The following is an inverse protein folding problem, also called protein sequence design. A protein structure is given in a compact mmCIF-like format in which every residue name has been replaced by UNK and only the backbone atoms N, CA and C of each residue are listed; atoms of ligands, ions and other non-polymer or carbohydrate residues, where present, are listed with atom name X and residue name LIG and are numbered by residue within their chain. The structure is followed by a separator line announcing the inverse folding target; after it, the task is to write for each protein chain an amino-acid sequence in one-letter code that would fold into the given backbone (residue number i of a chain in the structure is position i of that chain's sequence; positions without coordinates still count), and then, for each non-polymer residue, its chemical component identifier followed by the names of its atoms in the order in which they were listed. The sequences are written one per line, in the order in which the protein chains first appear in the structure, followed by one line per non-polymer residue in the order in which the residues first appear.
data_IF_817090572290
#
_entry.id   IF_817090572290
#
_cell.length_a   1.000
_cell.length_b   1.000
_cell.length_c   1.000
_cell.angle_alpha   90.00
_cell.angle_beta   90.00
_cell.angle_gamma   90.00
#
_symmetry.space_group_name_H-M   'P 1'
#
loop_
_entity.id
_entity.type
_entity.pdbx_description
1 polymer ?
#
# COMPACT_ATOMS: atom_id res chain seq x y z
N UNK A 1 3.68 2.65 -8.11
CA UNK A 1 4.25 1.60 -8.91
C UNK A 1 5.13 1.71 -8.43
N UNK A 2 6.16 2.80 -8.85
CA UNK A 2 7.80 2.22 -8.89
C UNK A 2 8.22 1.70 -7.03
N UNK A 3 7.99 2.54 -5.91
CA UNK A 3 7.75 1.84 -5.10
C UNK A 3 7.70 0.48 -4.70
N UNK A 4 6.54 -0.40 -5.07
CA UNK A 4 5.67 -1.43 -5.43
C UNK A 4 6.55 -2.72 -6.21
N UNK A 5 7.55 -2.15 -7.33
CA UNK A 5 8.15 -2.74 -8.38
C UNK A 5 9.57 -2.79 -7.36
N UNK A 6 10.31 -1.91 -6.81
CA UNK A 6 11.53 -1.61 -6.47
C UNK A 6 11.25 -2.70 -4.90
N UNK A 7 10.30 -2.80 -4.18
CA UNK A 7 9.97 -3.59 -3.17
C UNK A 7 9.72 -4.79 -3.43
N UNK A 8 9.59 -5.32 -4.63
CA UNK A 8 9.20 -7.01 -5.24
C UNK A 8 7.88 -7.24 -5.02
N UNK A 9 6.70 -6.15 -4.68
CA UNK A 9 5.44 -6.20 -4.34
C UNK A 9 4.49 -6.16 -5.68
N UNK A 10 5.19 -6.10 -7.16
CA UNK A 10 4.63 -6.63 -8.65
C UNK A 10 5.05 -8.03 -8.64
N UNK A 11 3.09 -8.35 -8.85
CA UNK A 11 3.90 -9.84 -9.48
C UNK A 11 3.74 -10.66 -7.54
N UNK A 12 3.63 -10.25 -7.14
CA UNK A 12 3.34 -10.61 -5.73
C UNK A 12 1.38 -11.23 -5.28
N UNK A 13 1.24 -12.39 -4.81
CA UNK A 13 0.38 -12.45 -4.11
C UNK A 13 -0.23 -11.61 -2.98
N UNK A 14 -0.79 -10.87 -2.64
CA UNK A 14 -1.48 -10.03 -1.30
C UNK A 14 -2.91 -10.14 -1.38
N UNK A 15 -3.23 -10.59 0.02
CA UNK A 15 -4.18 -10.47 0.51
C UNK A 15 -5.31 -9.63 0.81
N UNK A 16 -6.09 -9.33 0.44
CA UNK A 16 -6.84 -8.04 1.07
C UNK A 16 -7.42 -8.73 2.49
N UNK A 17 -7.25 -7.15 3.90
CA UNK A 17 -7.21 -7.67 4.93
C UNK A 17 -7.73 -6.46 5.46
N UNK A 18 -9.15 -5.71 5.06
CA UNK A 18 -9.50 -4.02 5.56
C UNK A 18 -9.46 -3.89 7.01
N UNK A 19 -9.78 -5.50 8.15
CA UNK A 19 -9.75 -4.67 9.23
C UNK A 19 -8.95 -4.62 9.92
N UNK A 20 -7.07 -5.25 9.33
CA UNK A 20 -6.17 -5.17 9.89
C UNK A 20 -5.59 -3.73 9.91
N UNK A 21 -5.83 -2.85 8.90
CA UNK A 21 -5.51 -1.60 8.01
C UNK A 21 -4.83 -0.47 9.02
N UNK A 22 -5.75 -0.18 10.01
CA UNK A 22 -5.27 0.24 11.39
C UNK A 22 -3.56 0.26 12.15
N UNK A 23 -4.13 -0.78 11.97
CA UNK A 23 -2.61 -1.69 13.23
C UNK A 23 -1.41 -1.39 12.52
N UNK A 24 -1.62 -2.05 11.27
CA UNK A 24 -0.73 -2.06 10.25
C UNK A 24 -0.06 -0.79 9.95
N UNK A 25 -1.07 0.45 9.46
CA UNK A 25 -0.30 2.00 9.64
C UNK A 25 0.20 2.31 10.73
N UNK A 26 -0.41 1.94 11.68
CA UNK A 26 0.39 2.44 13.35
C UNK A 26 1.63 1.82 13.41
N UNK A 27 1.73 0.13 12.98
CA UNK A 27 2.79 0.24 13.64
C UNK A 27 4.23 0.55 12.33
N UNK A 28 3.83 0.55 10.86
CA UNK A 28 4.53 0.71 9.81
C UNK A 28 5.16 2.44 10.26
N UNK A 29 4.62 3.12 10.80
CA UNK A 29 4.66 5.24 10.54
C UNK A 29 5.21 5.55 11.79
N UNK A 30 5.35 4.67 13.18
CA UNK A 30 6.29 4.87 14.23
C UNK A 30 7.71 5.27 13.67
N UNK A 31 7.77 6.32 14.58
CA UNK A 31 8.86 7.22 14.28
C UNK A 31 8.90 7.75 12.90
N UNK A 32 8.81 7.72 11.63
CA UNK A 32 8.42 8.48 10.82
C UNK A 32 8.01 9.70 10.97
N UNK A 33 8.70 10.58 10.57
CA UNK A 33 7.89 12.11 10.59
C UNK A 33 7.38 12.46 9.06
N UNK A 34 6.08 12.99 9.46
CA UNK A 34 5.62 13.48 7.96
C UNK A 34 6.47 14.56 7.27
N UNK A 35 6.70 14.61 6.01
CA UNK A 35 7.06 15.90 5.16
C UNK A 35 5.91 16.81 4.46
N UNK A 36 6.01 17.87 4.54
CA UNK A 36 5.23 19.06 3.90
C UNK A 36 4.79 18.49 2.15
N UNK A 37 4.20 18.57 1.47
CA UNK A 37 3.94 17.90 0.34
C UNK A 37 4.34 16.48 -0.25
N UNK A 38 4.59 15.78 0.97
CA UNK A 38 4.79 14.43 0.65
C UNK A 38 3.33 13.49 1.64
N UNK A 39 3.55 12.55 1.18
CA UNK A 39 2.79 11.13 1.78
C UNK A 39 3.61 10.13 2.19
N UNK A 40 3.93 9.26 3.19
CA UNK A 40 4.35 8.05 3.67
C UNK A 40 3.77 7.17 2.44
N UNK A 41 4.17 6.47 1.55
CA UNK A 41 3.32 5.35 0.79
C UNK A 41 4.11 3.99 1.48
N UNK A 42 3.24 3.05 1.60
CA UNK A 42 3.39 1.97 2.14
C UNK A 42 3.75 0.74 1.08
N UNK A 43 4.89 0.04 1.11
CA UNK A 43 4.58 -1.20 0.16
C UNK A 43 4.94 -2.50 0.91
N UNK A 44 3.73 -3.27 0.34
CA UNK A 44 2.82 -3.11 -0.10
C UNK A 44 1.92 -2.62 0.98
N UNK A 45 0.53 -2.00 0.25
CA UNK A 45 -0.49 -0.81 1.08
C UNK A 45 -1.10 -1.62 2.13
N UNK A 46 -1.08 -0.92 3.28
CA UNK A 46 -1.82 -1.12 4.59
C UNK A 46 -3.21 -1.68 4.28
N UNK A 47 -4.00 -2.31 3.15
CA UNK A 47 -5.14 -2.72 3.21
C UNK A 47 -4.80 -4.35 3.09
N UNK A 48 -3.51 -4.55 2.98
CA UNK A 48 -2.55 -6.07 3.04
C UNK A 48 -2.20 -6.27 3.92
N UNK A 49 -2.78 -7.80 4.17
CA UNK A 49 -2.08 -8.58 5.45
C UNK A 49 -0.79 -8.46 5.09
N UNK A 50 -0.42 -8.40 4.03
CA UNK A 50 1.40 -8.37 3.78
C UNK A 50 1.74 -7.33 4.45
N UNK A 51 1.51 -6.14 4.61
CA UNK A 51 1.86 -4.90 4.88
C UNK A 51 2.44 -4.60 6.39
N UNK A 52 2.78 -6.00 7.04
CA UNK A 52 3.18 -5.57 8.54
C UNK A 52 4.80 -5.56 8.29
N UNK A 53 5.55 -4.26 8.15
CA UNK A 53 7.29 -4.11 7.80
C UNK A 53 7.30 -3.57 7.01
N UNK A 54 5.92 -3.19 6.66
CA UNK A 54 6.12 -2.39 4.74
C UNK A 54 7.23 -1.54 4.75
N UNK A 55 8.05 -1.75 3.61
CA UNK A 55 8.88 -0.58 3.48
C UNK A 55 8.05 0.84 3.14
N UNK A 56 8.78 2.02 3.63
CA UNK A 56 7.90 3.23 3.67
C UNK A 56 9.02 4.02 2.67
N UNK A 57 8.18 4.95 1.65
CA UNK A 57 8.72 6.39 1.42
C UNK A 57 7.90 6.99 1.40
N UNK A 58 8.59 8.62 1.33
CA UNK A 58 7.89 9.81 1.11
C UNK A 58 7.69 9.56 -0.37
N UNK A 59 6.52 10.00 -0.82
CA UNK A 59 6.76 10.57 -2.29
C UNK A 59 5.42 11.45 -2.50
N UNK A 60 5.04 12.30 -3.50
CA UNK A 60 4.42 13.18 -3.63
C UNK A 60 2.68 12.78 -3.53
N UNK A 61 2.01 13.67 -2.71
CA UNK A 61 0.97 13.31 -2.00
C UNK A 61 -0.05 12.84 -3.32
N UNK A 62 0.44 13.61 -4.22
CA UNK A 62 -0.80 13.45 -5.88
C UNK A 62 -0.51 12.04 -5.96
N UNK A 63 0.37 11.52 -5.99
CA UNK A 63 0.99 10.25 -6.25
C UNK A 63 -0.05 9.21 -5.58
N UNK A 64 0.32 9.51 -4.50
CA UNK A 64 0.18 8.38 -3.83
C UNK A 64 -1.51 8.03 -3.19
N UNK A 65 -1.82 9.49 -3.36
CA UNK A 65 -3.25 9.73 -2.83
C UNK A 65 -4.06 8.93 -4.42
N UNK A 66 -3.33 9.22 -5.56
CA UNK A 66 -4.19 8.81 -6.98
C UNK A 66 -3.93 7.19 -7.19
N UNK A 67 -2.76 6.83 -6.91
CA UNK A 67 -2.21 5.30 -6.64
C UNK A 67 -3.25 4.35 -5.75
N UNK A 68 -3.68 5.01 -3.91
CA UNK A 68 -4.24 4.28 -3.31
C UNK A 68 -5.61 4.74 -3.94
N UNK A 69 -6.10 5.83 -4.14
CA UNK A 69 -7.34 5.86 -4.68
C UNK A 69 -8.07 4.49 -6.03
N UNK A 70 -6.81 4.41 -6.82
CA UNK A 70 -7.13 3.57 -8.18
C UNK A 70 -7.09 1.68 -7.60
N UNK A 71 -6.37 1.34 -6.43
CA UNK A 71 -5.93 -0.05 -6.06
C UNK A 71 -7.33 0.54 -5.31
N UNK A 72 -8.18 1.38 -4.41
CA UNK A 72 -8.97 1.16 -3.64
C UNK A 72 -10.72 1.18 -4.53
N UNK A 73 -10.40 1.27 -5.92
CA UNK A 73 -11.70 1.14 -6.71
C UNK A 73 -11.39 -0.30 -6.66
N UNK A 74 -10.34 -0.50 -7.75
CA UNK A 74 -10.30 -2.21 -8.19
C UNK A 74 -10.75 -3.11 -7.04
N UNK A 75 -10.34 -2.97 -5.74
CA UNK A 75 -10.49 -4.20 -4.69
C UNK A 75 -11.93 -3.81 -4.39
N UNK A 76 -12.62 -2.43 -4.37
CA UNK A 76 -13.73 -2.16 -3.55
C UNK A 76 -14.91 -3.49 -3.46
N UNK A 77 -14.76 -4.23 -4.48
CA UNK A 77 -16.28 -5.04 -4.57
C UNK A 77 -15.74 -6.51 -4.06
N UNK A 78 -14.43 -6.96 -3.73
CA UNK A 78 -13.62 -7.91 -3.60
C UNK A 78 -13.56 -8.30 -2.00
N UNK A 79 -14.10 -9.28 -1.63
CA UNK A 79 -14.32 -9.71 0.06
C UNK A 79 -12.90 -9.67 0.46
N UNK A 80 -13.03 -9.38 1.77
CA UNK A 80 -11.70 -9.64 2.55
C UNK A 80 -10.94 -11.45 2.60
N UNK A 81 -9.72 -11.48 2.61
CA UNK A 81 -9.33 -12.74 2.17
C UNK A 81 -8.84 -13.08 0.68
N UNK A 82 -9.83 -12.30 -0.14
CA UNK A 82 -9.50 -12.21 -1.71
C UNK A 82 -7.86 -11.75 -1.84
N UNK A 83 -7.26 -12.96 -2.70
CA UNK A 83 -5.75 -13.00 -3.11
C UNK A 83 -5.75 -12.19 -4.25
N UNK A 84 -4.69 -10.91 -4.94
CA UNK A 84 -4.92 -9.88 -5.70
C UNK A 84 -3.50 -10.38 -6.20
N UNK A 85 -2.69 -9.71 -7.62
CA UNK A 85 -1.82 -9.77 -7.88
C UNK A 85 -1.89 -8.27 -8.34
N UNK A 86 -1.04 -7.22 -7.54
CA UNK A 86 -0.91 -6.04 -8.73
C UNK A 86 -0.13 -6.01 -9.62
N UNK A 87 -0.11 -5.83 -11.10
CA UNK A 87 0.50 -5.86 -11.93
C UNK A 87 0.81 -4.36 -12.08
N UNK A 88 2.17 -4.62 -12.49
CA UNK A 88 3.21 -3.10 -13.04
C UNK A 88 2.35 -2.68 -14.19
N UNK A 89 3.19 -1.57 -14.49
CA UNK A 89 2.74 -1.01 -15.68
C UNK A 89 3.91 -1.12 -17.02
N UNK A 90 3.68 -2.14 -18.02
CA UNK A 90 4.19 -2.46 -19.14
C UNK A 90 4.85 -0.88 -19.82
#
# INVERSE_FOLDING_TARGET
MRHLEETGQVGRELTIDRAGTGARRRGNMEGVKTRPGLDRDESPPAVFKESQGASLRHIPSSDNRSAGAQIGRQIKGLPNGTKIIIKGVD
#
